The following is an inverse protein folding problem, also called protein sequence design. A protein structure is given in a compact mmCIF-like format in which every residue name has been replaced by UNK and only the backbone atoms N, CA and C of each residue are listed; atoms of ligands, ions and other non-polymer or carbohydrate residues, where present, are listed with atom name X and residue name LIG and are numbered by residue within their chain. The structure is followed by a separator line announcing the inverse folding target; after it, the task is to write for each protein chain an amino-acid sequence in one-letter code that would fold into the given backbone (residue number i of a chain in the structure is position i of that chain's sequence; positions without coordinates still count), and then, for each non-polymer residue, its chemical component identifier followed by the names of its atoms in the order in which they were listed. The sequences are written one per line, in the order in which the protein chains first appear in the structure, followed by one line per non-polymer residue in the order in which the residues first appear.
data_IF_930080880980
#
_entry.id   IF_930080880980
#
_cell.length_a   1.000
_cell.length_b   1.000
_cell.length_c   1.000
_cell.angle_alpha   90.00
_cell.angle_beta   90.00
_cell.angle_gamma   90.00
#
_symmetry.space_group_name_H-M   'P 1'
#
loop_
_entity.id
_entity.type
_entity.pdbx_description
1 polymer ?
2 water ?
#
# COMPACT_ATOMS: atom_id res chain seq x y z
N UNK A 22 -22.40 10.01 8.40
CA UNK A 22 -22.35 8.80 7.53
C UNK A 22 -22.26 9.18 6.05
N UNK A 23 -23.40 9.49 5.40
CA UNK A 23 -23.39 9.98 4.01
C UNK A 23 -22.24 10.98 3.82
N UNK A 24 -22.05 11.84 4.82
CA UNK A 24 -20.92 12.77 4.85
C UNK A 24 -19.55 12.08 4.82
N UNK A 25 -19.30 11.23 5.82
CA UNK A 25 -17.97 10.66 6.07
C UNK A 25 -17.62 9.53 5.08
N UNK A 26 -18.61 8.70 4.77
CA UNK A 26 -18.45 7.60 3.81
C UNK A 26 -17.94 8.08 2.45
N UNK A 27 -18.62 9.06 1.88
CA UNK A 27 -18.21 9.68 0.63
C UNK A 27 -16.76 10.22 0.65
N UNK A 28 -16.31 10.76 1.77
CA UNK A 28 -14.94 11.25 1.85
C UNK A 28 -13.97 10.07 1.68
N UNK A 29 -14.25 8.96 2.36
CA UNK A 29 -13.43 7.76 2.22
C UNK A 29 -13.43 7.15 0.83
N UNK A 30 -14.60 7.10 0.22
CA UNK A 30 -14.71 6.62 -1.15
C UNK A 30 -13.81 7.45 -2.06
N UNK A 31 -13.85 8.76 -1.86
CA UNK A 31 -13.06 9.68 -2.64
C UNK A 31 -11.58 9.37 -2.50
N UNK A 32 -11.12 9.18 -1.27
CA UNK A 32 -9.71 8.92 -1.02
C UNK A 32 -9.31 7.67 -1.73
N UNK A 33 -10.18 6.67 -1.69
CA UNK A 33 -9.91 5.40 -2.32
C UNK A 33 -9.91 5.45 -3.85
N UNK A 34 -10.80 6.22 -4.45
CA UNK A 34 -10.69 6.57 -5.87
C UNK A 34 -9.36 7.24 -6.24
N UNK A 35 -8.88 8.17 -5.41
CA UNK A 35 -7.58 8.83 -5.66
C UNK A 35 -6.42 7.87 -5.58
N UNK A 36 -6.47 6.97 -4.62
CA UNK A 36 -5.45 5.93 -4.51
C UNK A 36 -5.43 5.04 -5.77
N UNK A 37 -6.61 4.67 -6.26
CA UNK A 37 -6.79 3.88 -7.49
C UNK A 37 -6.17 4.58 -8.71
N UNK A 38 -6.48 5.87 -8.85
CA UNK A 38 -5.84 6.72 -9.89
C UNK A 38 -4.31 6.82 -9.78
N UNK A 39 -3.83 6.82 -8.55
CA UNK A 39 -2.42 6.89 -8.29
C UNK A 39 -1.71 5.61 -8.62
N UNK A 40 -2.38 4.48 -8.43
CA UNK A 40 -1.81 3.20 -8.83
C UNK A 40 -1.77 3.07 -10.34
N UNK A 41 -2.79 3.58 -11.03
CA UNK A 41 -2.71 3.67 -12.50
C UNK A 41 -1.47 4.47 -12.92
N UNK A 42 -1.20 5.56 -12.21
CA UNK A 42 -0.06 6.43 -12.50
C UNK A 42 1.26 5.70 -12.38
N UNK A 43 1.43 4.92 -11.34
CA UNK A 43 2.57 4.02 -11.21
C UNK A 43 2.69 3.00 -12.35
N UNK A 44 1.55 2.50 -12.86
CA UNK A 44 1.53 1.55 -13.98
C UNK A 44 2.05 2.20 -15.26
N UNK A 45 1.49 3.35 -15.61
CA UNK A 45 1.99 4.15 -16.70
C UNK A 45 3.48 4.39 -16.61
N UNK A 46 3.98 4.70 -15.42
CA UNK A 46 5.41 4.99 -15.26
C UNK A 46 6.28 3.78 -15.61
N UNK A 47 5.81 2.62 -15.26
CA UNK A 47 6.55 1.40 -15.49
C UNK A 47 6.59 1.10 -17.01
N UNK A 48 5.45 1.25 -17.69
CA UNK A 48 5.35 1.05 -19.14
C UNK A 48 6.28 1.99 -19.90
N UNK A 49 6.51 3.18 -19.35
CA UNK A 49 7.42 4.15 -19.94
C UNK A 49 8.86 4.05 -19.42
N UNK A 50 9.20 2.93 -18.79
CA UNK A 50 10.57 2.69 -18.36
C UNK A 50 11.26 3.92 -17.66
N UNK A 51 10.50 4.58 -16.80
CA UNK A 51 11.04 5.65 -15.96
C UNK A 51 11.93 5.09 -14.85
N UNK A 52 12.93 5.88 -14.39
CA UNK A 52 13.88 5.32 -13.43
C UNK A 52 13.25 4.73 -12.15
N UNK A 53 13.94 3.78 -11.56
CA UNK A 53 13.47 3.07 -10.40
C UNK A 53 13.13 3.98 -9.20
N UNK A 54 14.04 4.89 -8.82
CA UNK A 54 13.74 5.80 -7.70
C UNK A 54 12.48 6.64 -7.87
N UNK A 55 12.23 7.14 -9.08
CA UNK A 55 10.98 7.86 -9.41
C UNK A 55 9.74 7.00 -9.23
N UNK A 56 9.82 5.75 -9.67
CA UNK A 56 8.72 4.80 -9.51
C UNK A 56 8.50 4.51 -8.04
N UNK A 57 9.59 4.29 -7.30
CA UNK A 57 9.48 4.04 -5.84
C UNK A 57 8.98 5.24 -5.02
N UNK A 58 9.34 6.46 -5.44
CA UNK A 58 8.78 7.69 -4.87
C UNK A 58 7.26 7.79 -5.00
N UNK A 59 6.75 7.36 -6.14
CA UNK A 59 5.30 7.29 -6.39
C UNK A 59 4.60 6.14 -5.60
N UNK A 60 5.24 4.99 -5.54
CA UNK A 60 4.80 3.85 -4.70
C UNK A 60 4.76 4.22 -3.21
N UNK A 61 5.74 5.00 -2.73
CA UNK A 61 5.78 5.47 -1.32
C UNK A 61 4.58 6.36 -1.01
N UNK A 62 4.21 7.20 -1.97
CA UNK A 62 3.09 8.11 -1.79
C UNK A 62 1.80 7.32 -1.75
N UNK A 63 1.69 6.30 -2.60
CA UNK A 63 0.51 5.42 -2.60
C UNK A 63 0.44 4.69 -1.25
N UNK A 64 1.58 4.21 -0.77
CA UNK A 64 1.57 3.54 0.53
C UNK A 64 1.20 4.48 1.67
N UNK A 65 1.70 5.69 1.61
CA UNK A 65 1.31 6.70 2.59
C UNK A 65 -0.18 6.92 2.55
N UNK A 66 -0.73 6.99 1.35
CA UNK A 66 -2.17 7.31 1.21
C UNK A 66 -3.01 6.20 1.77
N UNK A 67 -2.54 4.98 1.55
CA UNK A 67 -3.21 3.79 2.06
C UNK A 67 -3.19 3.74 3.59
N UNK A 68 -2.04 4.05 4.18
CA UNK A 68 -1.91 4.16 5.64
C UNK A 68 -2.88 5.16 6.26
N UNK A 69 -3.04 6.32 5.63
CA UNK A 69 -3.94 7.36 6.14
C UNK A 69 -5.38 6.93 6.07
N UNK A 70 -5.74 6.20 5.02
CA UNK A 70 -7.08 5.63 4.90
C UNK A 70 -7.31 4.59 5.99
N UNK A 71 -6.35 3.70 6.17
CA UNK A 71 -6.44 2.72 7.27
C UNK A 71 -6.64 3.43 8.62
N UNK A 72 -5.87 4.48 8.85
CA UNK A 72 -5.98 5.24 10.07
C UNK A 72 -7.36 5.89 10.23
N UNK A 73 -7.95 6.39 9.15
CA UNK A 73 -9.29 7.00 9.25
C UNK A 73 -10.35 5.97 9.61
N UNK A 74 -10.20 4.77 9.08
CA UNK A 74 -11.17 3.72 9.33
C UNK A 74 -11.11 3.27 10.79
N UNK A 75 -9.89 3.10 11.29
CA UNK A 75 -9.67 2.82 12.70
C UNK A 75 -10.22 3.92 13.63
N UNK A 76 -10.02 5.18 13.30
CA UNK A 76 -10.57 6.28 14.08
C UNK A 76 -12.09 6.17 14.21
N UNK A 77 -12.79 5.90 13.11
CA UNK A 77 -14.25 5.76 13.15
C UNK A 77 -14.68 4.58 14.01
N UNK A 78 -14.02 3.43 13.86
CA UNK A 78 -14.26 2.26 14.71
C UNK A 78 -14.11 2.59 16.21
N UNK A 79 -12.98 3.19 16.55
CA UNK A 79 -12.71 3.60 17.90
C UNK A 79 -13.75 4.58 18.44
N UNK A 80 -14.16 5.53 17.59
CA UNK A 80 -15.24 6.45 17.92
C UNK A 80 -16.54 5.74 18.27
N UNK A 81 -16.94 4.76 17.46
CA UNK A 81 -18.16 4.00 17.77
C UNK A 81 -18.04 3.27 19.11
N UNK A 82 -16.89 2.66 19.37
CA UNK A 82 -16.70 1.88 20.58
C UNK A 82 -16.78 2.75 21.81
N UNK A 83 -16.11 3.90 21.80
CA UNK A 83 -16.09 4.78 22.98
C UNK A 83 -17.43 5.46 23.16
N UNK A 84 -18.03 5.89 22.06
CA UNK A 84 -19.37 6.48 22.08
C UNK A 84 -20.41 5.51 22.71
N UNK A 85 -20.38 4.25 22.27
CA UNK A 85 -21.30 3.23 22.77
C UNK A 85 -21.05 2.91 24.25
N UNK A 86 -19.78 2.96 24.68
CA UNK A 86 -19.41 2.79 26.09
C UNK A 86 -19.97 3.90 26.98
N UNK A 87 -19.85 5.15 26.54
CA UNK A 87 -20.46 6.27 27.25
C UNK A 87 -21.99 6.15 27.34
N UNK A 88 -22.62 5.73 26.26
CA UNK A 88 -24.09 5.64 26.20
C UNK A 88 -24.64 4.46 27.03
N UNK A 89 -23.98 3.31 26.90
CA UNK A 89 -24.54 2.01 27.24
C UNK A 89 -23.57 1.12 28.09
N UNK A 90 -22.39 1.64 28.41
CA UNK A 90 -21.41 0.93 29.21
C UNK A 90 -20.90 -0.32 28.52
N UNK A 91 -20.73 -1.37 29.33
CA UNK A 91 -19.98 -2.57 28.94
C UNK A 91 -18.57 -2.16 28.51
N UNK A 92 -17.89 -1.48 29.41
CA UNK A 92 -16.57 -0.93 29.13
C UNK A 92 -15.54 -2.02 28.82
N UNK A 93 -15.54 -3.12 29.58
CA UNK A 93 -14.56 -4.21 29.33
C UNK A 93 -14.62 -4.75 27.89
N UNK A 94 -15.84 -4.99 27.43
CA UNK A 94 -16.15 -5.52 26.10
C UNK A 94 -15.65 -4.57 24.99
N UNK A 95 -15.92 -3.27 25.18
CA UNK A 95 -15.59 -2.28 24.20
C UNK A 95 -14.09 -2.10 24.15
N UNK A 96 -13.46 -2.06 25.31
CA UNK A 96 -12.01 -2.00 25.39
C UNK A 96 -11.35 -3.17 24.66
N UNK A 97 -11.93 -4.35 24.82
CA UNK A 97 -11.38 -5.54 24.20
C UNK A 97 -11.57 -5.48 22.68
N UNK A 98 -12.65 -4.87 22.20
CA UNK A 98 -12.83 -4.62 20.77
C UNK A 98 -11.80 -3.66 20.23
N UNK A 99 -11.47 -2.64 21.00
CA UNK A 99 -10.51 -1.67 20.56
C UNK A 99 -9.14 -2.31 20.42
N UNK A 100 -8.76 -3.10 21.41
CA UNK A 100 -7.44 -3.77 21.41
C UNK A 100 -7.26 -4.80 20.27
N UNK A 101 -8.35 -5.50 19.95
CA UNK A 101 -8.38 -6.45 18.84
C UNK A 101 -8.21 -5.74 17.47
N UNK A 102 -8.83 -4.58 17.33
CA UNK A 102 -8.66 -3.74 16.14
C UNK A 102 -7.21 -3.22 15.99
N UNK A 103 -6.62 -2.78 17.09
CA UNK A 103 -5.21 -2.40 17.10
C UNK A 103 -4.26 -3.56 16.85
N UNK A 104 -4.59 -4.77 17.32
CA UNK A 104 -3.78 -5.96 17.01
C UNK A 104 -3.65 -6.14 15.49
N UNK A 105 -4.77 -6.03 14.77
CA UNK A 105 -4.77 -6.24 13.32
C UNK A 105 -4.30 -5.02 12.54
N UNK A 106 -4.37 -3.83 13.13
CA UNK A 106 -3.89 -2.60 12.47
C UNK A 106 -2.36 -2.47 12.51
N UNK A 107 -1.73 -3.15 13.45
CA UNK A 107 -0.28 -3.25 13.48
C UNK A 107 0.16 -4.72 13.21
N UNK B 19 15.98 -20.21 -6.23
CA UNK B 19 16.02 -19.39 -7.48
C UNK B 19 17.44 -19.27 -8.09
N UNK B 20 17.46 -19.06 -9.40
CA UNK B 20 18.45 -18.22 -10.06
C UNK B 20 17.67 -16.98 -10.52
N UNK B 21 18.16 -15.78 -10.18
CA UNK B 21 17.36 -14.55 -10.33
C UNK B 21 16.91 -14.37 -11.77
N UNK B 22 15.61 -14.10 -11.96
CA UNK B 22 15.06 -13.62 -13.25
C UNK B 22 14.32 -12.28 -13.09
N UNK B 23 14.75 -11.30 -13.90
CA UNK B 23 14.02 -10.06 -14.10
C UNK B 23 12.56 -10.39 -14.28
N UNK B 24 11.72 -9.79 -13.44
CA UNK B 24 10.27 -9.69 -13.69
C UNK B 24 9.97 -8.89 -14.95
N UNK B 25 9.19 -9.45 -15.85
CA UNK B 25 8.91 -8.83 -17.13
C UNK B 25 8.15 -7.53 -16.82
N UNK B 26 8.29 -6.53 -17.68
CA UNK B 26 7.48 -5.31 -17.58
C UNK B 26 5.99 -5.65 -17.49
N UNK B 27 5.52 -6.46 -18.42
CA UNK B 27 4.16 -6.98 -18.43
C UNK B 27 3.77 -7.74 -17.14
N UNK B 28 4.68 -8.52 -16.55
CA UNK B 28 4.36 -9.15 -15.27
C UNK B 28 4.11 -8.09 -14.17
N UNK B 29 4.90 -7.02 -14.15
CA UNK B 29 4.68 -5.94 -13.18
C UNK B 29 3.36 -5.18 -13.41
N UNK B 30 3.07 -4.87 -14.68
CA UNK B 30 1.86 -4.17 -15.03
C UNK B 30 0.65 -5.00 -14.54
N UNK B 31 0.76 -6.30 -14.70
CA UNK B 31 -0.21 -7.22 -14.22
C UNK B 31 -0.45 -7.10 -12.73
N UNK B 32 0.62 -7.20 -11.96
CA UNK B 32 0.51 -7.17 -10.50
C UNK B 32 -0.13 -5.85 -10.07
N UNK B 33 0.20 -4.79 -10.79
CA UNK B 33 -0.38 -3.48 -10.51
C UNK B 33 -1.86 -3.37 -10.86
N UNK B 34 -2.28 -4.04 -11.94
CA UNK B 34 -3.69 -4.13 -12.29
C UNK B 34 -4.48 -4.84 -11.26
N UNK B 35 -3.90 -5.90 -10.69
CA UNK B 35 -4.53 -6.64 -9.58
C UNK B 35 -4.70 -5.77 -8.35
N UNK B 36 -3.71 -4.95 -8.06
CA UNK B 36 -3.77 -4.04 -6.90
C UNK B 36 -4.84 -2.96 -7.07
N UNK B 37 -4.92 -2.42 -8.28
CA UNK B 37 -6.01 -1.52 -8.68
C UNK B 37 -7.42 -2.12 -8.46
N UNK B 38 -7.61 -3.35 -8.96
CA UNK B 38 -8.88 -4.08 -8.78
C UNK B 38 -9.20 -4.33 -7.31
N UNK B 39 -8.17 -4.52 -6.52
CA UNK B 39 -8.31 -4.77 -5.11
C UNK B 39 -8.67 -3.51 -4.34
N UNK B 40 -8.16 -2.37 -4.78
CA UNK B 40 -8.59 -1.09 -4.20
C UNK B 40 -10.02 -0.74 -4.54
N UNK B 41 -10.41 -1.03 -5.77
CA UNK B 41 -11.80 -0.84 -6.18
C UNK B 41 -12.74 -1.74 -5.33
N UNK B 42 -12.28 -2.95 -5.01
CA UNK B 42 -12.98 -3.83 -4.07
C UNK B 42 -13.19 -3.27 -2.67
N UNK B 43 -12.15 -2.66 -2.11
CA UNK B 43 -12.27 -1.96 -0.83
C UNK B 43 -13.32 -0.84 -0.90
N UNK B 44 -13.42 -0.18 -2.05
CA UNK B 44 -14.36 0.94 -2.22
C UNK B 44 -15.80 0.45 -2.20
N UNK B 45 -16.08 -0.59 -2.96
CA UNK B 45 -17.35 -1.30 -2.86
C UNK B 45 -17.73 -1.70 -1.43
N UNK B 46 -16.78 -2.23 -0.67
CA UNK B 46 -17.06 -2.65 0.71
C UNK B 46 -17.51 -1.48 1.58
N UNK B 47 -16.90 -0.33 1.36
CA UNK B 47 -17.23 0.85 2.13
C UNK B 47 -18.65 1.34 1.78
N UNK B 48 -18.99 1.36 0.49
CA UNK B 48 -20.33 1.76 0.02
C UNK B 48 -21.42 0.86 0.60
N UNK B 49 -21.08 -0.40 0.87
CA UNK B 49 -22.01 -1.34 1.48
C UNK B 49 -21.95 -1.38 3.02
N UNK B 50 -21.34 -0.37 3.64
CA UNK B 50 -21.23 -0.28 5.11
C UNK B 50 -20.88 -1.61 5.82
N UNK B 51 -19.95 -2.37 5.23
CA UNK B 51 -19.40 -3.59 5.84
C UNK B 51 -18.54 -3.25 7.06
N UNK B 52 -18.39 -4.19 8.02
CA UNK B 52 -17.73 -3.83 9.29
C UNK B 52 -16.28 -3.38 9.14
N UNK B 53 -15.84 -2.53 10.05
CA UNK B 53 -14.51 -1.92 9.97
C UNK B 53 -13.36 -2.94 9.92
N UNK B 54 -13.41 -4.02 10.74
CA UNK B 54 -12.33 -5.02 10.70
C UNK B 54 -12.20 -5.76 9.37
N UNK B 55 -13.33 -6.09 8.74
CA UNK B 55 -13.34 -6.65 7.38
C UNK B 55 -12.68 -5.71 6.36
N UNK B 56 -13.02 -4.42 6.44
CA UNK B 56 -12.47 -3.43 5.53
C UNK B 56 -10.96 -3.31 5.75
N UNK B 57 -10.54 -3.25 7.01
CA UNK B 57 -9.11 -3.14 7.34
C UNK B 57 -8.29 -4.36 6.92
N UNK B 58 -8.90 -5.54 7.00
CA UNK B 58 -8.29 -6.78 6.52
C UNK B 58 -7.98 -6.70 5.03
N UNK B 59 -8.92 -6.15 4.27
CA UNK B 59 -8.75 -5.96 2.83
C UNK B 59 -7.68 -4.86 2.45
N UNK B 60 -7.69 -3.75 3.19
CA UNK B 60 -6.66 -2.72 3.11
C UNK B 60 -5.25 -3.25 3.40
N UNK B 61 -5.12 -4.10 4.42
CA UNK B 61 -3.85 -4.76 4.74
C UNK B 61 -3.34 -5.62 3.56
N UNK B 62 -4.25 -6.35 2.93
CA UNK B 62 -3.89 -7.23 1.80
C UNK B 62 -3.38 -6.40 0.62
N UNK B 63 -4.05 -5.27 0.37
CA UNK B 63 -3.62 -4.34 -0.65
C UNK B 63 -2.21 -3.78 -0.34
N UNK B 64 -2.00 -3.35 0.90
CA UNK B 64 -0.70 -2.89 1.30
C UNK B 64 0.36 -4.00 1.16
N UNK B 65 0.02 -5.22 1.53
CA UNK B 65 0.94 -6.35 1.33
C UNK B 65 1.29 -6.54 -0.12
N UNK B 66 0.28 -6.46 -0.98
CA UNK B 66 0.51 -6.61 -2.43
C UNK B 66 1.40 -5.53 -2.98
N UNK B 67 1.19 -4.31 -2.49
CA UNK B 67 2.02 -3.18 -2.87
C UNK B 67 3.48 -3.38 -2.48
N UNK B 68 3.70 -3.84 -1.25
CA UNK B 68 5.03 -4.09 -0.72
C UNK B 68 5.75 -5.11 -1.59
N UNK B 69 5.07 -6.18 -2.00
CA UNK B 69 5.68 -7.25 -2.80
C UNK B 69 6.06 -6.78 -4.19
N UNK B 70 5.23 -5.92 -4.79
CA UNK B 70 5.62 -5.19 -6.01
C UNK B 70 6.85 -4.30 -5.84
N UNK B 71 6.85 -3.50 -4.79
CA UNK B 71 7.99 -2.66 -4.52
C UNK B 71 9.22 -3.53 -4.41
N UNK B 72 9.10 -4.62 -3.67
CA UNK B 72 10.21 -5.50 -3.42
C UNK B 72 10.76 -6.11 -4.73
N UNK B 73 9.88 -6.43 -5.67
CA UNK B 73 10.32 -6.96 -6.94
C UNK B 73 11.08 -5.94 -7.75
N UNK B 74 10.64 -4.70 -7.70
CA UNK B 74 11.28 -3.63 -8.47
C UNK B 74 12.67 -3.34 -7.92
N UNK B 75 12.76 -3.35 -6.59
CA UNK B 75 14.01 -3.23 -5.91
C UNK B 75 15.00 -4.36 -6.18
N UNK B 76 14.54 -5.60 -6.15
CA UNK B 76 15.40 -6.75 -6.47
C UNK B 76 16.04 -6.62 -7.85
N UNK B 77 15.24 -6.22 -8.85
CA UNK B 77 15.77 -6.03 -10.21
C UNK B 77 16.78 -4.90 -10.29
N UNK B 78 16.49 -3.79 -9.62
CA UNK B 78 17.45 -2.69 -9.50
C UNK B 78 18.79 -3.13 -8.87
N UNK B 79 18.71 -3.82 -7.73
CA UNK B 79 19.87 -4.37 -7.01
C UNK B 79 20.70 -5.24 -7.92
N UNK B 80 20.01 -6.14 -8.63
CA UNK B 80 20.63 -6.98 -9.63
C UNK B 80 21.42 -6.20 -10.69
N UNK B 81 20.82 -5.15 -11.27
CA UNK B 81 21.56 -4.28 -12.21
C UNK B 81 22.76 -3.62 -11.54
N UNK B 82 22.61 -3.15 -10.31
CA UNK B 82 23.71 -2.45 -9.63
C UNK B 82 24.89 -3.36 -9.37
N UNK B 83 24.63 -4.52 -8.81
CA UNK B 83 25.73 -5.45 -8.53
C UNK B 83 26.34 -6.06 -9.80
N UNK B 84 25.51 -6.31 -10.81
CA UNK B 84 25.98 -6.76 -12.12
C UNK B 84 26.90 -5.71 -12.80
N UNK B 85 26.46 -4.46 -12.83
CA UNK B 85 27.25 -3.35 -13.40
C UNK B 85 28.58 -3.11 -12.66
N UNK B 86 28.58 -3.33 -11.34
CA UNK B 86 29.80 -3.31 -10.53
C UNK B 86 30.83 -4.37 -10.89
N UNK B 87 30.39 -5.61 -11.03
CA UNK B 87 31.27 -6.67 -11.53
C UNK B 87 31.80 -6.36 -12.92
N UNK B 88 30.94 -5.83 -13.80
CA UNK B 88 31.27 -5.66 -15.22
C UNK B 88 32.22 -4.52 -15.46
N UNK B 89 31.97 -3.44 -14.73
CA UNK B 89 32.60 -2.16 -14.99
C UNK B 89 33.50 -1.65 -13.84
N UNK B 90 33.32 -2.18 -12.61
CA UNK B 90 34.17 -1.89 -11.43
C UNK B 90 33.94 -0.61 -10.61
N UNK B 91 32.88 0.14 -10.92
CA UNK B 91 32.65 1.45 -10.30
C UNK B 91 31.82 1.30 -9.05
N UNK B 92 32.45 0.77 -8.01
CA UNK B 92 31.75 0.39 -6.79
C UNK B 92 31.02 1.57 -6.13
N UNK B 93 31.64 2.76 -6.11
CA UNK B 93 31.09 3.94 -5.39
C UNK B 93 29.75 4.37 -6.00
N UNK B 94 29.74 4.49 -7.32
CA UNK B 94 28.55 4.88 -8.10
C UNK B 94 27.41 3.90 -7.83
N UNK B 95 27.75 2.61 -7.87
CA UNK B 95 26.75 1.55 -7.76
C UNK B 95 26.20 1.40 -6.37
N UNK B 96 27.06 1.50 -5.37
CA UNK B 96 26.58 1.62 -3.99
C UNK B 96 25.59 2.79 -3.81
N UNK B 97 25.91 3.93 -4.40
CA UNK B 97 25.14 5.13 -4.16
C UNK B 97 23.79 5.00 -4.87
N UNK B 98 23.76 4.33 -6.03
CA UNK B 98 22.52 3.98 -6.71
C UNK B 98 21.62 3.06 -5.89
N UNK B 99 22.24 2.09 -5.24
CA UNK B 99 21.48 1.15 -4.47
C UNK B 99 20.88 1.89 -3.32
N UNK B 100 21.68 2.74 -2.67
CA UNK B 100 21.28 3.38 -1.42
C UNK B 100 20.13 4.36 -1.63
N UNK B 101 20.12 5.03 -2.79
CA UNK B 101 19.03 5.90 -3.15
C UNK B 101 17.73 5.12 -3.26
N UNK B 102 17.82 3.98 -3.92
CA UNK B 102 16.66 3.15 -4.13
C UNK B 102 16.12 2.63 -2.81
N UNK B 103 17.01 2.19 -1.91
CA UNK B 103 16.61 1.82 -0.53
C UNK B 103 16.07 2.97 0.29
N UNK B 104 16.64 4.15 0.13
CA UNK B 104 16.09 5.31 0.83
C UNK B 104 14.61 5.41 0.50
N UNK B 105 14.26 5.37 -0.79
CA UNK B 105 12.86 5.65 -1.22
C UNK B 105 11.96 4.45 -1.01
N UNK B 106 12.55 3.27 -0.88
CA UNK B 106 11.83 2.04 -0.53
C UNK B 106 11.47 1.93 0.96
N UNK B 107 12.28 2.47 1.86
CA UNK B 107 12.08 2.24 3.30
C UNK B 107 11.15 3.26 3.94
#
# INVERSE_FOLDING_TARGET
MTSQPVPHPSARHSHAHPHVHSQESLQKLVNRLSRIEGHIRGVKTMVQENRPCPEVLIQVAAVRGALDRVARLILDDHMNECITRAAAEGNIEQELAELKEALDRFL
MTSQPVPHPSARHSHAHPHVHSQESLQKLVNRLSRIEGHIRGVKTMVQENRPCPEVLIQVAAVRGALDRVARLILDDHMNECITRAAAEGNIEQELAELKEALDRFL
#
